data_IF_338846586950
#
_entry.id   IF_338846586950
#
_cell.length_a   1.000
_cell.length_b   1.000
_cell.length_c   1.000
_cell.angle_alpha   90.00
_cell.angle_beta   90.00
_cell.angle_gamma   90.00
#
_symmetry.space_group_name_H-M   'P 1'
#
loop_
_entity.id
_entity.type
_entity.pdbx_description
1 polymer ?
#
# COMPACT_ATOMS: atom_id res chain seq x y z
N UNK A 1 -15.10 -19.84 7.08
CA UNK A 1 -14.47 -18.98 5.78
C UNK A 1 -13.38 -19.29 6.02
N UNK A 2 -12.87 -19.50 4.73
CA UNK A 2 -11.09 -20.22 4.42
C UNK A 2 -10.52 -18.41 4.45
N UNK A 3 -9.80 -17.96 5.91
CA UNK A 3 -8.80 -17.23 5.61
C UNK A 3 -7.82 -17.58 4.85
N UNK A 4 -7.93 -17.11 3.36
CA UNK A 4 -6.24 -17.43 2.50
C UNK A 4 -6.27 -16.21 3.66
N UNK A 5 -5.06 -16.81 4.33
CA UNK A 5 -3.34 -16.06 4.71
C UNK A 5 -2.49 -15.50 3.13
N UNK A 6 -3.20 -14.50 2.94
CA UNK A 6 -2.33 -14.12 1.52
C UNK A 6 -1.19 -13.75 2.23
N UNK A 7 -0.09 -14.10 1.79
CA UNK A 7 1.00 -13.68 2.51
C UNK A 7 1.55 -12.40 1.84
N UNK A 8 1.92 -12.30 2.82
CA UNK A 8 2.64 -10.55 2.62
C UNK A 8 3.62 -10.56 1.45
N UNK A 9 4.53 -11.69 2.08
CA UNK A 9 5.68 -11.82 1.06
C UNK A 9 5.46 -11.52 -0.56
N UNK A 10 4.48 -12.00 -1.23
CA UNK A 10 3.85 -12.18 -2.65
C UNK A 10 3.69 -10.52 -3.34
N UNK A 11 3.75 -9.19 -2.35
CA UNK A 11 3.62 -8.06 -2.62
C UNK A 11 5.05 -7.76 -2.23
N UNK A 12 5.70 -7.21 -3.81
CA UNK A 12 7.23 -6.96 -3.40
C UNK A 12 7.02 -5.42 -2.48
N UNK A 13 7.94 -5.03 -1.91
CA UNK A 13 8.21 -3.98 -1.74
C UNK A 13 8.70 -2.50 -2.44
N UNK A 14 7.68 -1.53 -2.53
CA UNK A 14 7.98 -0.58 -3.19
C UNK A 14 9.28 0.22 -2.90
N UNK A 15 9.84 0.38 -3.71
CA UNK A 15 11.31 0.43 -3.56
C UNK A 15 11.76 1.99 -4.63
N UNK A 16 11.02 2.54 -5.51
CA UNK A 16 11.00 3.35 -6.20
C UNK A 16 9.84 3.74 -7.27
N UNK A 17 10.59 4.49 -8.62
CA UNK A 17 9.35 4.80 -9.48
C UNK A 17 9.49 3.16 -10.73
N UNK A 18 10.52 2.61 -10.91
CA UNK A 18 10.44 1.41 -11.03
C UNK A 18 9.31 0.39 -11.06
N UNK A 19 9.07 0.37 -9.81
CA UNK A 19 8.45 -1.03 -9.54
C UNK A 19 7.25 -0.45 -8.98
N UNK A 20 6.45 0.97 -9.42
CA UNK A 20 5.64 2.03 -8.76
C UNK A 20 4.55 0.92 -9.15
N UNK A 21 4.18 0.55 -9.94
CA UNK A 21 2.86 0.33 -10.88
C UNK A 21 2.51 -1.27 -11.06
N UNK A 22 3.79 -1.89 -10.45
CA UNK A 22 3.32 -3.48 -10.42
C UNK A 22 3.10 -3.48 -8.48
N UNK A 23 3.85 -2.41 -7.60
CA UNK A 23 3.36 -2.58 -6.09
C UNK A 23 1.84 -2.36 -6.28
N UNK A 24 1.33 -1.42 -7.05
CA UNK A 24 0.39 -0.45 -6.79
C UNK A 24 -0.97 -1.68 -7.61
N UNK A 25 -0.67 -2.38 -8.72
CA UNK A 25 -1.72 -2.91 -8.82
C UNK A 25 -1.48 -3.90 -7.70
N UNK A 26 -0.40 -5.16 -7.65
CA UNK A 26 -0.85 -5.79 -6.22
C UNK A 26 -1.53 -5.50 -5.14
N UNK A 27 -1.04 -4.43 -4.61
CA UNK A 27 -1.60 -3.80 -3.21
C UNK A 27 -3.37 -3.21 -3.47
N UNK A 28 -3.12 -2.99 -4.82
CA UNK A 28 -5.01 -2.87 -5.23
C UNK A 28 -5.51 -3.83 -4.57
N UNK A 29 -5.36 -5.34 -5.48
CA UNK A 29 -6.27 -6.09 -5.55
C UNK A 29 -6.04 -6.99 -4.60
N UNK A 30 -5.37 -6.21 -3.25
CA UNK A 30 -5.23 -7.46 -2.26
C UNK A 30 -5.99 -6.43 -1.18
N UNK A 31 -5.69 -5.12 -1.15
CA UNK A 31 -7.11 -4.52 -0.43
C UNK A 31 -8.43 -4.68 -1.35
N UNK A 32 -8.57 -4.55 -2.43
CA UNK A 32 -9.84 -5.14 -3.01
C UNK A 32 -10.57 -6.44 -2.15
N UNK A 33 -9.45 -7.67 -2.21
CA UNK A 33 -10.23 -8.93 -2.04
C UNK A 33 -10.55 -8.86 -0.44
N UNK A 34 -10.39 -8.02 0.47
CA UNK A 34 -10.87 -7.64 1.83
C UNK A 34 -11.84 -6.18 1.90
N UNK A 35 -12.60 -5.96 0.98
CA UNK A 35 -12.81 -4.83 0.89
C UNK A 35 -12.51 -3.76 1.86
N UNK A 36 -11.21 -3.24 1.57
CA UNK A 36 -10.45 -2.64 2.22
C UNK A 36 -10.10 -1.76 0.93
N UNK A 37 -10.63 -1.86 -0.33
CA UNK A 37 -10.46 -0.53 -1.25
C UNK A 37 -11.61 -0.26 -1.93
N UNK A 38 -12.32 0.94 -2.36
CA UNK A 38 -13.35 1.54 -3.19
C UNK A 38 -12.49 2.35 -3.82
N UNK A 39 -12.76 3.86 -3.64
CA UNK A 39 -12.14 4.65 -4.33
C UNK A 39 -10.29 5.17 -3.85
N UNK A 40 -10.14 4.80 -2.69
CA UNK A 40 -9.14 4.81 -2.24
C UNK A 40 -8.99 3.57 -1.02
N UNK A 41 -7.53 3.03 -0.26
CA UNK A 41 -7.31 2.55 0.78
C UNK A 41 -8.79 3.25 1.98
N UNK A 42 -9.29 2.00 2.36
CA UNK A 42 -9.73 2.51 3.46
C UNK A 42 -9.26 2.95 4.36
N UNK A 43 -9.94 3.90 5.40
CA UNK A 43 -8.97 4.24 6.53
C UNK A 43 -9.18 3.74 7.84
N UNK A 44 -8.52 2.79 7.58
CA UNK A 44 -8.25 1.53 9.35
C UNK A 44 -7.27 1.33 9.36
N UNK A 45 -7.13 0.59 10.60
CA UNK A 45 -5.10 0.54 10.76
C UNK A 45 -5.13 -1.03 10.09
N UNK A 46 -5.88 -2.07 9.71
CA UNK A 46 -5.33 -2.79 8.59
C UNK A 46 -4.60 -2.34 7.42
N UNK A 47 -5.66 -1.48 6.56
CA UNK A 47 -5.17 -1.13 5.35
C UNK A 47 -3.99 -0.28 5.53
N UNK A 48 -3.55 0.27 6.64
CA UNK A 48 -2.62 1.31 6.99
C UNK A 48 -1.37 0.41 7.34
N UNK A 49 -1.31 -1.00 8.09
CA UNK A 49 -0.43 -1.53 8.06
C UNK A 49 0.25 -2.07 7.08
N UNK A 50 -0.89 -2.71 5.91
CA UNK A 50 -0.65 -3.20 4.54
C UNK A 50 0.12 -2.64 3.82
N UNK A 51 0.07 -1.40 3.81
CA UNK A 51 0.53 -0.22 3.07
C UNK A 51 1.78 -0.17 3.23
N UNK A 52 1.92 -0.16 4.28
CA UNK A 52 3.53 0.15 5.19
C UNK A 52 4.22 -0.56 5.21
N UNK A 53 3.68 -1.94 5.46
CA UNK A 53 4.54 -3.28 5.43
C UNK A 53 5.06 -3.73 4.09
N UNK A 54 4.18 -2.86 2.72
CA UNK A 54 4.72 -3.30 1.25
C UNK A 54 5.37 -1.64 0.86
N UNK A 55 6.35 -1.09 2.29
CA UNK A 55 7.30 -0.20 1.46
C UNK A 55 8.38 -0.07 1.76
N UNK A 56 9.66 -0.47 1.15
CA UNK A 56 11.07 -0.23 1.42
C UNK A 56 11.00 1.04 3.23
N UNK A 57 11.87 0.20 4.03
CA UNK A 57 12.24 1.22 5.09
C UNK A 57 12.46 3.03 5.08
N UNK A 58 13.49 2.88 3.41
CA UNK A 58 14.05 4.39 3.72
C UNK A 58 13.19 5.19 3.23
N UNK A 59 11.42 4.70 2.31
CA UNK A 59 10.88 5.39 1.70
C UNK A 59 10.02 5.78 2.65
N UNK A 60 9.45 5.16 3.67
CA UNK A 60 8.50 5.56 4.76
C UNK A 60 9.13 6.75 5.47
N UNK A 61 8.29 7.86 5.57
CA UNK A 61 8.23 9.05 6.00
C UNK A 61 8.00 8.99 7.98
N UNK A 62 8.18 9.71 8.47
CA UNK A 62 8.05 10.17 9.76
C UNK A 62 6.76 10.49 9.74
N UNK A 63 5.88 11.00 9.21
CA UNK A 63 4.39 11.60 8.73
C UNK A 63 3.86 10.70 8.78
N UNK A 64 4.22 9.48 8.67
CA UNK A 64 2.97 8.64 7.99
C UNK A 64 2.05 8.32 9.25
N UNK A 65 2.57 8.11 10.46
CA UNK A 65 2.52 7.61 11.61
C UNK A 65 0.69 8.22 11.86
N UNK A 66 0.97 10.04 11.54
CA UNK A 66 -0.39 10.66 11.51
C UNK A 66 -1.20 10.84 10.49
N UNK A 67 -1.32 10.43 9.08
CA UNK A 67 -1.51 10.13 7.95
C UNK A 67 -2.70 9.00 8.05
N UNK A 68 -4.28 9.39 7.40
CA UNK A 68 -4.60 8.42 6.87
C UNK A 68 -4.56 7.33 5.68
N UNK A 69 -4.78 6.30 5.68
CA UNK A 69 -4.24 5.27 4.14
C UNK A 69 -4.67 6.00 3.03
N UNK A 70 -5.46 6.95 2.81
CA UNK A 70 -5.89 7.47 1.60
C UNK A 70 -4.91 8.59 1.70
N UNK A 71 -3.85 9.34 2.35
CA UNK A 71 -3.14 10.41 2.38
C UNK A 71 -2.01 9.76 1.90
N UNK A 72 -1.45 8.58 3.04
CA UNK A 72 -0.36 7.86 2.39
C UNK A 72 0.05 7.71 1.45
N UNK A 73 -1.04 6.75 0.81
CA UNK A 73 -1.33 6.30 -0.71
C UNK A 73 -1.08 7.48 -1.69
N UNK A 74 -1.41 8.42 -1.66
CA UNK A 74 -1.09 9.47 -2.18
C UNK A 74 -0.08 10.22 -2.60
N UNK A 75 0.70 10.61 -1.44
CA UNK A 75 1.91 11.00 -0.82
C UNK A 75 2.77 9.75 -1.86
N UNK A 76 2.88 8.47 -2.02
CA UNK A 76 3.66 7.39 -2.38
C UNK A 76 3.34 7.77 -4.14
N UNK A 77 1.96 7.59 -4.52
CA UNK A 77 1.83 7.68 -6.34
C UNK A 77 2.19 9.39 -6.30
N UNK A 78 2.08 10.11 -5.74
CA UNK A 78 2.92 11.63 -6.32
C UNK A 78 4.79 11.74 -6.29
N UNK A 79 5.14 10.84 -5.18
CA UNK A 79 6.50 10.64 -5.45
C UNK A 79 6.86 9.69 -6.65
N UNK A 80 6.31 8.49 -6.51
CA UNK A 80 7.12 7.67 -7.64
C UNK A 80 6.24 7.22 -8.48
N UNK A 81 5.17 7.66 -8.94
CA UNK A 81 4.37 7.68 -10.07
C UNK A 81 5.57 7.96 -11.74
N UNK A 82 5.64 7.28 -12.42
CA UNK A 82 6.66 7.28 -13.57
C UNK A 82 5.73 8.53 -14.24
N UNK A 83 6.52 9.67 -14.92
CA UNK A 83 5.57 10.32 -16.20
C UNK A 83 5.31 9.20 -17.22
#
# INVERSE_FOLDING_TARGET
MAHVQLDFSAIPKLYGPENFWHWRMLIHSYLESFDMWKDHPKDCPQAKFIILACIQADKIEPGYDEMSSKQIFKNLEERFRPY
#
